data_IF_373187291504
#
_entry.id   IF_373187291504
#
_cell.length_a   1.000
_cell.length_b   1.000
_cell.length_c   1.000
_cell.angle_alpha   90.00
_cell.angle_beta   90.00
_cell.angle_gamma   90.00
#
_symmetry.space_group_name_H-M   'P 1'
#
loop_
_entity.id
_entity.type
_entity.pdbx_description
1 polymer ?
#
# COMPACT_ATOMS: atom_id res chain seq x y z
N UNK A 1 -10.41 -16.50 -5.57
CA UNK A 1 -11.26 -16.01 -5.38
C UNK A 1 -12.01 -16.40 -6.97
N UNK A 2 -11.85 -15.83 -8.13
CA UNK A 2 -12.71 -16.48 -9.34
C UNK A 2 -13.01 -17.29 -9.40
N UNK A 3 -11.99 -18.62 -9.65
CA UNK A 3 -12.06 -19.64 -9.54
C UNK A 3 -13.39 -20.79 -8.98
N UNK A 4 -14.32 -20.13 -7.42
CA UNK A 4 -15.60 -20.01 -7.01
C UNK A 4 -16.68 -19.94 -7.14
N UNK A 5 -16.24 -19.12 -8.63
CA UNK A 5 -17.72 -18.79 -9.14
C UNK A 5 -18.26 -19.55 -10.26
N UNK A 6 -19.25 -19.26 -10.45
CA UNK A 6 -19.92 -20.63 -11.61
C UNK A 6 -19.18 -19.84 -13.04
N UNK A 7 -19.18 -18.01 -13.39
CA UNK A 7 -19.12 -17.51 -14.24
C UNK A 7 -17.03 -17.00 -13.94
N UNK A 8 -16.07 -17.41 -13.89
CA UNK A 8 -15.03 -16.74 -13.06
C UNK A 8 -14.39 -16.13 -14.47
N UNK A 9 -14.80 -15.76 -15.51
CA UNK A 9 -14.52 -14.56 -16.59
C UNK A 9 -15.36 -13.13 -16.06
N UNK A 10 -16.11 -13.42 -15.61
CA UNK A 10 -16.85 -11.89 -15.10
C UNK A 10 -16.20 -11.42 -14.00
N UNK A 11 -15.69 -11.85 -13.53
CA UNK A 11 -15.04 -11.85 -11.85
C UNK A 11 -13.58 -10.85 -12.27
N UNK A 12 -13.66 -9.64 -11.96
CA UNK A 12 -12.51 -8.85 -12.15
C UNK A 12 -12.52 -7.93 -10.56
N UNK A 13 -11.41 -7.34 -10.18
CA UNK A 13 -10.84 -6.86 -9.16
C UNK A 13 -10.82 -5.39 -9.45
N UNK A 14 -11.51 -4.56 -8.19
CA UNK A 14 -11.56 -2.74 -8.26
C UNK A 14 -10.32 -2.44 -6.94
N UNK A 15 -9.32 -2.09 -6.92
CA UNK A 15 -8.63 -1.79 -5.85
C UNK A 15 -8.74 0.22 -5.49
N UNK A 16 -9.57 0.68 -4.87
CA UNK A 16 -9.62 1.81 -5.13
C UNK A 16 -8.61 2.54 -3.58
N UNK A 17 -8.10 3.53 -3.72
CA UNK A 17 -7.01 4.26 -2.73
C UNK A 17 -8.14 5.01 -1.88
N UNK A 18 -7.41 5.06 -0.27
CA UNK A 18 -8.05 5.58 0.63
C UNK A 18 -7.52 7.59 0.84
N UNK A 19 -8.84 8.30 0.45
CA UNK A 19 -10.50 8.64 0.72
C UNK A 19 -10.41 8.12 -0.99
N UNK A 20 -11.43 6.95 -1.18
CA UNK A 20 -12.27 6.79 -2.71
C UNK A 20 -12.65 7.73 -3.31
N UNK A 21 -13.26 8.98 -2.51
CA UNK A 21 -14.24 10.08 -2.95
C UNK A 21 -12.82 11.00 -3.66
N UNK A 22 -11.79 10.90 -3.11
CA UNK A 22 -10.78 12.39 -3.09
C UNK A 22 -9.77 11.73 -4.62
N UNK A 23 -9.25 10.63 -4.09
CA UNK A 23 -8.24 9.47 -4.82
C UNK A 23 -8.73 9.70 -6.29
N UNK A 24 -7.89 9.69 -7.65
CA UNK A 24 -8.49 9.30 -8.70
C UNK A 24 -7.79 7.89 -8.90
N UNK A 25 -6.85 7.55 -8.73
CA UNK A 25 -6.31 6.43 -9.48
C UNK A 25 -7.26 4.86 -8.65
N UNK A 26 -7.43 4.38 -9.82
CA UNK A 26 -7.76 2.75 -9.24
C UNK A 26 -7.35 1.91 -9.88
N UNK A 27 -6.84 0.78 -9.33
CA UNK A 27 -6.33 -0.54 -10.39
C UNK A 27 -7.53 -1.19 -10.30
N UNK A 28 -7.32 -1.64 -11.68
CA UNK A 28 -8.31 -2.88 -12.64
C UNK A 28 -7.61 -4.08 -12.86
N UNK A 29 -7.76 -5.20 -11.80
CA UNK A 29 -6.83 -6.19 -11.73
C UNK A 29 -8.08 -7.66 -12.45
N UNK A 30 -7.20 -7.76 -13.63
CA UNK A 30 -7.30 -9.22 -14.26
C UNK A 30 -6.75 -9.76 -13.94
N UNK A 31 -7.62 -11.35 -13.33
CA UNK A 31 -7.36 -12.53 -13.09
C UNK A 31 -6.76 -13.51 -14.02
N UNK A 32 -6.12 -14.22 -14.01
CA UNK A 32 -6.09 -14.92 -15.33
C UNK A 32 -7.31 -15.59 -15.93
N UNK A 33 -8.17 -15.98 -15.33
CA UNK A 33 -9.26 -16.32 -15.78
C UNK A 33 -10.46 -15.09 -16.38
N UNK A 34 -10.32 -14.13 -15.79
CA UNK A 34 -11.01 -12.51 -16.55
C UNK A 34 -10.72 -12.38 -17.88
N UNK A 35 -11.90 -12.17 -18.64
CA UNK A 35 -12.41 -12.17 -20.17
C UNK A 35 -11.93 -10.62 -20.61
N UNK A 36 -11.40 -10.46 -21.58
CA UNK A 36 -10.97 -9.16 -21.67
C UNK A 36 -12.56 -8.32 -22.04
N UNK A 37 -13.63 -8.69 -22.52
CA UNK A 37 -14.87 -7.67 -22.43
C UNK A 37 -14.97 -7.59 -20.81
N UNK A 38 -14.82 -8.27 -19.78
CA UNK A 38 -15.20 -7.83 -18.32
C UNK A 38 -14.16 -6.78 -17.75
N UNK A 39 -12.43 -6.77 -18.45
CA UNK A 39 -11.78 -6.04 -18.25
C UNK A 39 -12.00 -4.47 -18.82
N UNK A 40 -12.16 -4.70 -20.23
CA UNK A 40 -12.97 -3.37 -20.93
C UNK A 40 -13.67 -2.52 -19.96
N UNK A 41 -14.79 -3.62 -19.93
CA UNK A 41 -15.89 -2.90 -18.72
C UNK A 41 -15.61 -2.33 -17.81
N UNK A 42 -14.36 -2.83 -16.63
CA UNK A 42 -14.14 -2.52 -15.92
C UNK A 42 -13.64 -0.83 -16.00
N UNK A 43 -12.68 -1.12 -17.05
CA UNK A 43 -11.59 0.02 -17.64
C UNK A 43 -12.63 1.24 -17.44
N UNK A 44 -13.93 1.15 -18.42
CA UNK A 44 -14.51 2.45 -18.72
C UNK A 44 -15.75 2.70 -17.47
N UNK A 45 -16.27 1.68 -16.59
CA UNK A 45 -16.59 1.68 -15.55
C UNK A 45 -16.29 2.70 -14.24
N UNK A 46 -14.90 2.58 -14.40
CA UNK A 46 -13.76 3.79 -13.46
C UNK A 46 -13.96 4.92 -14.14
N UNK A 47 -13.66 5.04 -15.62
CA UNK A 47 -13.44 6.18 -16.40
C UNK A 47 -15.00 7.03 -16.32
N UNK A 48 -16.45 6.56 -15.93
CA UNK A 48 -17.25 7.08 -15.72
C UNK A 48 -17.76 7.84 -15.09
N UNK A 49 -16.69 6.87 -13.59
CA UNK A 49 -17.02 7.58 -12.01
C UNK A 49 -15.58 8.41 -11.97
N UNK A 50 -15.36 9.34 -13.14
CA UNK A 50 -14.23 10.14 -13.23
C UNK A 50 -13.07 9.59 -12.47
N UNK A 51 -12.41 8.00 -12.34
CA UNK A 51 -11.02 7.97 -12.16
C UNK A 51 -10.39 7.87 -12.66
N UNK A 52 -8.80 7.27 -12.65
CA UNK A 52 -7.91 7.45 -13.86
C UNK A 52 -7.61 5.32 -13.19
N UNK A 53 -8.38 4.47 -14.52
CA UNK A 53 -8.16 3.06 -14.16
C UNK A 53 -6.77 3.03 -14.78
N UNK A 54 -6.27 1.76 -13.86
CA UNK A 54 -4.70 1.21 -14.07
C UNK A 54 -5.01 -0.48 -14.51
N UNK A 55 -5.19 -0.77 -16.13
CA UNK A 55 -4.92 -2.12 -16.02
C UNK A 55 -3.80 -2.79 -15.25
N UNK A 56 -3.82 -4.03 -14.57
CA UNK A 56 -2.74 -5.10 -13.54
C UNK A 56 -3.21 -6.16 -13.79
N UNK A 57 -2.24 -7.01 -13.72
CA UNK A 57 -2.31 -8.54 -13.76
C UNK A 57 -2.54 -8.70 -12.14
N UNK A 58 -2.82 -9.23 -11.88
CA UNK A 58 -3.26 -10.33 -10.54
C UNK A 58 -1.83 -10.87 -10.26
N UNK A 59 -1.56 -10.20 -9.18
CA UNK A 59 0.10 -10.40 -8.64
C UNK A 59 -0.08 -10.13 -7.00
N UNK A 60 0.50 -10.57 -6.17
CA UNK A 60 0.67 -10.07 -4.80
C UNK A 60 1.22 -8.70 -5.09
N UNK A 61 0.80 -7.99 -3.93
CA UNK A 61 0.45 -6.32 -3.91
C UNK A 61 -0.14 -5.39 -5.37
N UNK A 62 -0.59 -6.38 -6.14
CA UNK A 62 -0.86 -5.51 -7.69
C UNK A 62 0.43 -4.39 -7.93
N UNK A 63 -0.09 -3.51 -8.21
CA UNK A 63 1.54 -2.69 -8.69
C UNK A 63 1.61 -1.87 -7.72
N UNK A 64 0.73 -0.54 -7.23
CA UNK A 64 0.72 0.40 -6.09
C UNK A 64 1.36 -0.22 -4.77
N UNK A 65 1.16 -1.33 -4.41
CA UNK A 65 1.79 -1.75 -3.16
C UNK A 65 3.34 -2.26 -3.26
N UNK A 66 2.88 -2.78 -4.28
CA UNK A 66 4.55 -3.58 -5.15
C UNK A 66 5.39 -2.46 -5.09
N UNK A 67 5.29 -1.36 -5.02
CA UNK A 67 6.13 -0.58 -5.63
C UNK A 67 6.79 0.22 -3.87
N UNK A 68 5.73 0.37 -2.68
CA UNK A 68 5.38 1.38 -2.07
C UNK A 68 5.70 0.68 -0.62
N UNK A 69 5.35 -0.46 -0.23
CA UNK A 69 6.12 -1.38 0.65
C UNK A 69 7.09 -1.46 0.79
N UNK A 70 8.32 -1.76 -0.11
CA UNK A 70 10.03 -2.08 0.19
C UNK A 70 10.39 -0.82 0.48
N UNK A 71 9.38 0.01 -0.34
CA UNK A 71 10.29 1.95 -0.11
C UNK A 71 9.92 2.26 1.68
N UNK A 72 8.62 2.04 2.00
CA UNK A 72 8.56 2.56 3.68
C UNK A 72 9.22 1.39 4.78
N UNK A 73 9.54 -0.13 4.10
CA UNK A 73 9.98 -0.88 5.24
C UNK A 73 11.55 -0.82 5.30
N UNK A 74 11.87 -0.02 3.95
CA UNK A 74 13.25 0.48 3.96
C UNK A 74 13.66 1.83 4.65
N UNK A 75 12.69 2.59 4.48
CA UNK A 75 12.55 4.18 5.60
C UNK A 75 12.52 3.97 6.89
N UNK A 76 11.55 2.62 7.17
CA UNK A 76 11.40 2.21 8.48
C UNK A 76 12.73 1.92 9.40
N UNK A 77 13.51 1.23 8.49
CA UNK A 77 14.90 0.22 8.59
C UNK A 77 16.01 1.45 8.41
N UNK A 78 16.05 2.09 7.62
CA UNK A 78 17.30 3.35 8.12
C UNK A 78 16.69 4.00 9.32
N UNK A 79 15.53 4.72 9.74
CA UNK A 79 15.27 4.84 11.38
C UNK A 79 15.68 3.94 12.32
N UNK A 80 15.01 2.78 12.04
CA UNK A 80 15.76 2.53 13.35
C UNK A 80 17.02 1.54 13.65
N UNK A 81 18.00 1.74 12.45
CA UNK A 81 19.89 1.86 11.83
C UNK A 81 20.10 3.51 12.74
N UNK A 82 19.20 4.30 12.62
CA UNK A 82 20.13 5.89 13.43
C UNK A 82 20.09 6.64 12.45
N UNK A 83 20.05 6.15 11.20
CA UNK A 83 21.04 6.89 10.39
C UNK A 83 20.46 8.67 10.51
N UNK A 84 19.14 8.93 10.39
CA UNK A 84 18.77 10.23 10.75
C UNK A 84 17.72 10.66 11.81
N UNK A 85 17.67 11.09 11.99
CA UNK A 85 16.16 11.71 12.69
C UNK A 85 15.17 11.64 11.68
N UNK A 86 13.93 11.39 12.31
CA UNK A 86 12.65 10.96 11.58
C UNK A 86 12.02 12.26 10.87
N UNK A 87 12.24 13.29 11.08
CA UNK A 87 12.26 14.29 10.42
C UNK A 87 12.92 14.59 9.11
N UNK A 88 14.38 14.47 9.18
CA UNK A 88 15.28 14.60 8.40
C UNK A 88 14.70 13.38 7.40
N UNK A 89 14.54 12.54 7.19
CA UNK A 89 14.20 11.38 6.89
C UNK A 89 12.73 11.41 6.02
N UNK A 90 11.84 12.36 6.68
CA UNK A 90 11.03 12.79 5.99
C UNK A 90 10.88 13.64 4.60
N UNK A 91 11.80 14.93 5.00
CA UNK A 91 12.46 15.63 4.58
C UNK A 91 12.42 15.46 3.38
N UNK A 92 13.72 14.44 3.23
CA UNK A 92 14.93 14.20 2.25
C UNK A 92 13.48 13.25 1.39
N UNK A 93 12.90 12.60 1.52
CA UNK A 93 11.56 12.33 0.78
C UNK A 93 10.65 13.43 0.20
N UNK A 94 9.95 14.38 0.82
CA UNK A 94 9.15 15.22 0.67
C UNK A 94 9.99 16.19 -0.57
N UNK A 95 10.50 16.61 -0.13
CA UNK A 95 11.84 17.74 -0.76
C UNK A 95 12.96 17.29 -1.84
N UNK A 96 13.81 16.17 -1.76
CA UNK A 96 14.41 15.81 -2.45
C UNK A 96 13.80 14.66 -3.63
N UNK A 97 12.83 14.12 -3.33
CA UNK A 97 11.92 13.09 -3.96
C UNK A 97 10.94 13.58 -4.76
N UNK A 98 10.69 14.84 -4.25
CA UNK A 98 9.17 15.29 -4.37
C UNK A 98 7.72 14.83 -3.92
N UNK A 99 7.98 14.09 -3.24
CA UNK A 99 6.87 13.18 -2.92
C UNK A 99 5.53 14.43 -1.84
N UNK A 100 4.48 13.84 -2.00
CA UNK A 100 3.61 15.10 -1.15
C UNK A 100 3.93 14.97 0.74
N UNK A 101 4.45 13.82 0.80
CA UNK A 101 4.46 13.51 2.22
C UNK A 101 6.01 12.41 2.47
N UNK A 102 6.36 12.61 3.03
CA UNK A 102 7.54 11.65 3.95
C UNK A 102 7.04 10.20 4.17
N UNK A 103 8.16 9.18 4.45
CA UNK A 103 7.49 7.99 4.15
C UNK A 103 7.36 7.26 5.64
N UNK A 104 7.58 8.37 7.00
CA UNK A 104 7.70 7.90 7.96
C UNK A 104 6.05 8.45 8.75
N UNK A 105 5.87 9.53 8.09
CA UNK A 105 4.61 10.36 8.27
C UNK A 105 3.55 9.56 7.54
N UNK A 106 3.66 9.13 6.36
CA UNK A 106 3.22 8.37 5.28
C UNK A 106 2.84 6.33 6.16
N UNK A 107 3.51 6.18 6.82
CA UNK A 107 3.68 5.06 7.30
C UNK A 107 2.15 4.80 8.70
N UNK A 108 2.30 6.59 9.65
CA UNK A 108 1.80 6.47 10.94
C UNK A 108 0.49 7.05 10.24
N UNK A 109 0.00 7.78 8.74
CA UNK A 109 -1.55 7.70 7.95
C UNK A 109 -2.18 6.38 7.66
N UNK A 110 -1.16 5.42 7.30
CA UNK A 110 -1.46 3.92 6.84
C UNK A 110 -1.82 3.30 7.90
N UNK A 111 -1.38 3.29 8.80
CA UNK A 111 -1.19 2.58 9.76
C UNK A 111 -0.34 1.70 10.24
N UNK A 112 0.54 1.63 11.04
CA UNK A 112 1.43 0.85 11.58
C UNK A 112 1.86 -0.92 11.24
N UNK A 113 0.49 -1.32 11.97
CA UNK A 113 0.09 -2.66 11.73
C UNK A 113 -0.80 -3.20 10.38
N UNK A 114 -1.39 -2.27 9.69
CA UNK A 114 -1.87 -2.65 8.46
C UNK A 114 -0.41 -2.27 7.56
N UNK A 115 0.31 -1.84 7.72
CA UNK A 115 1.93 -1.92 6.69
C UNK A 115 2.83 -3.59 7.06
N UNK A 116 2.61 -3.65 8.51
CA UNK A 116 2.74 -4.67 8.83
C UNK A 116 2.24 -6.31 8.53
N UNK A 117 1.03 -5.55 8.36
CA UNK A 117 -0.24 -6.69 7.85
C UNK A 117 0.15 -7.00 6.15
N UNK A 118 0.29 -5.88 5.41
CA UNK A 118 0.41 -6.08 4.30
C UNK A 118 1.98 -6.34 4.22
N UNK A 119 2.96 -6.15 4.28
CA UNK A 119 4.34 -6.45 4.27
C UNK A 119 4.61 -7.65 4.56
N UNK A 120 3.97 -8.82 5.69
CA UNK A 120 3.73 -9.97 5.94
C UNK A 120 3.27 -10.86 4.81
N UNK A 121 1.54 -10.42 3.98
CA UNK A 121 1.49 -11.16 2.90
C UNK A 121 2.41 -11.11 1.88
N UNK A 122 2.86 -9.57 1.74
CA UNK A 122 3.77 -9.78 0.36
C UNK A 122 4.97 -10.47 0.32
N UNK A 123 5.76 -10.78 1.68
CA UNK A 123 7.07 -11.66 1.93
C UNK A 123 6.56 -12.64 1.66
N UNK A 124 5.62 -13.61 2.28
CA UNK A 124 5.15 -15.03 2.48
C UNK A 124 4.43 -15.04 0.84
N UNK A 125 3.84 -14.33 0.13
CA UNK A 125 3.43 -14.61 -1.59
C UNK A 125 4.70 -14.94 -2.34
N UNK A 126 5.76 -14.00 -2.12
CA UNK A 126 6.77 -13.43 -2.91
C UNK A 126 8.19 -14.09 -2.86
N UNK A 127 8.56 -14.76 -1.68
CA UNK A 127 9.41 -15.19 -1.10
C UNK A 127 10.68 -14.17 -1.10
N UNK A 128 10.41 -13.06 -1.01
CA UNK A 128 11.46 -11.90 -0.94
C UNK A 128 11.69 -11.32 0.05
N UNK A 129 12.95 -11.08 1.16
CA UNK A 129 12.61 -10.48 1.94
C UNK A 129 12.71 -9.41 2.18
N UNK A 130 12.98 -8.26 1.12
CA UNK A 130 12.80 -6.81 0.63
C UNK A 130 11.07 -6.40 0.90
N UNK A 131 9.74 -7.42 0.78
CA UNK A 131 8.97 -7.00 0.99
C UNK A 131 8.09 -7.39 2.83
N UNK A 132 9.48 -7.95 3.75
CA UNK A 132 8.89 -8.42 4.95
C UNK A 132 8.75 -7.22 5.98
N UNK A 133 8.12 -7.00 7.11
CA UNK A 133 8.40 -5.87 7.84
C UNK A 133 9.08 -5.68 8.67
N UNK A 134 10.31 -4.94 8.60
CA UNK A 134 11.51 -5.03 9.16
C UNK A 134 11.35 -5.09 10.95
N UNK A 135 11.98 -5.50 11.95
CA UNK A 135 11.26 -5.68 13.32
C UNK A 135 11.16 -4.52 13.62
N UNK A 136 11.10 -3.55 14.21
CA UNK A 136 11.08 -1.88 14.68
C UNK A 136 8.98 -2.05 13.94
N UNK A 137 8.41 -2.20 13.11
CA UNK A 137 7.58 -2.22 12.59
C UNK A 137 6.58 -3.17 13.65
N UNK A 138 7.12 -4.50 14.05
CA UNK A 138 6.59 -5.78 14.47
C UNK A 138 6.33 -4.85 15.98
N UNK A 139 7.42 -4.83 16.53
CA UNK A 139 7.77 -3.71 17.52
C UNK A 139 6.61 -3.14 18.21
N UNK A 140 6.07 -2.11 17.43
CA UNK A 140 5.45 -0.99 17.26
C UNK A 140 4.51 -1.15 17.26
N UNK A 141 4.20 -2.12 16.51
CA UNK A 141 2.40 -3.23 16.12
C UNK A 141 2.09 -3.06 17.60
N UNK A 142 2.94 -3.91 18.44
CA UNK A 142 3.16 -4.82 19.22
C UNK A 142 2.69 -3.56 20.76
N UNK A 143 3.48 -3.15 20.74
CA UNK A 143 3.07 -1.87 21.63
C UNK A 143 2.00 -0.82 21.68
N UNK A 144 1.11 -1.18 20.42
CA UNK A 144 -0.03 -0.25 19.99
C UNK A 144 0.30 1.25 19.24
N UNK A 145 1.75 1.23 18.89
CA UNK A 145 2.00 2.44 18.45
C UNK A 145 2.06 2.25 16.51
N UNK A 146 0.20 2.40 16.72
CA UNK A 146 -0.15 2.39 15.36
C UNK A 146 -0.15 3.48 14.62
N UNK A 147 0.21 4.49 14.98
CA UNK A 147 0.59 6.02 13.98
C UNK A 147 -0.76 7.11 14.29
N UNK A 148 -1.81 7.60 13.62
CA UNK A 148 -2.87 8.20 13.48
C UNK A 148 -3.95 7.96 14.17
N UNK A 149 -4.09 7.36 14.41
CA UNK A 149 -5.15 6.33 14.71
C UNK A 149 -5.42 5.84 16.33
N UNK A 150 -3.97 6.19 16.64
CA UNK A 150 -3.85 5.24 17.66
C UNK A 150 -3.18 6.67 18.82
N UNK A 151 -2.95 7.51 18.62
CA UNK A 151 -2.33 9.29 18.66
C UNK A 151 -0.89 8.84 19.20
N UNK A 152 0.27 7.57 18.30
CA UNK A 152 1.71 7.72 18.64
C UNK A 152 1.63 6.66 17.69
N UNK A 153 2.77 6.94 16.79
CA UNK A 153 3.98 6.11 15.48
C UNK A 153 5.11 6.34 16.21
N UNK A 154 5.38 6.90 13.88
CA UNK A 154 6.40 7.46 14.59
C UNK A 154 6.79 8.61 15.10
N UNK A 155 5.72 9.76 14.81
CA UNK A 155 5.63 10.58 15.26
C UNK A 155 4.14 10.73 16.70
N UNK A 156 4.35 11.86 17.58
CA UNK A 156 3.10 11.82 17.87
C UNK A 156 1.91 12.84 17.79
N UNK A 157 1.05 12.28 18.21
CA UNK A 157 -0.48 12.81 17.45
C UNK A 157 -1.19 13.16 18.47
N UNK A 158 -1.52 14.52 18.72
CA UNK A 158 -2.32 15.21 20.51
C UNK A 158 -3.67 14.56 19.90
N UNK A 159 -4.08 14.38 21.34
CA UNK A 159 -5.81 13.64 20.89
C UNK A 159 -6.69 15.04 20.35
#
# INVERSE_FOLDING_TARGET
MAAQTRHPGRVLGLHFFNPPFAMRLVEVIEAQQTDPGTAAFGLAFCQRLGKTPIPVRDRPGFLVNRLVVPFLNHAAQLYDEGLAPRETLDLAVSEGLGHPMGPLTLLDLIGVDVQTFVADAMARELYEPRFGPPPLLRRMTSAGWLGRKSGRGFYEYGK
#
